data_IF_584377814127
#
_entry.id   IF_584377814127
#
_cell.length_a   1.000
_cell.length_b   1.000
_cell.length_c   1.000
_cell.angle_alpha   90.00
_cell.angle_beta   90.00
_cell.angle_gamma   90.00
#
_symmetry.space_group_name_H-M   'P 1'
#
loop_
_entity.id
_entity.type
_entity.pdbx_description
1 polymer ?
#
# COMPACT_ATOMS: atom_id res chain seq x y z
N UNK A 1 4.23 -20.69 -1.00
CA UNK A 1 4.47 -19.25 -0.87
C UNK A 1 4.19 -18.95 0.90
N UNK A 2 5.19 -18.58 2.01
CA UNK A 2 4.65 -18.10 2.90
C UNK A 2 3.86 -17.09 3.29
N UNK A 3 2.91 -16.92 4.21
CA UNK A 3 2.05 -15.35 4.53
C UNK A 3 3.17 -14.35 4.60
N UNK A 4 4.61 -14.06 5.02
CA UNK A 4 5.61 -13.21 4.92
C UNK A 4 5.83 -13.30 3.82
N UNK A 5 5.99 -13.61 3.13
CA UNK A 5 6.17 -13.61 1.26
C UNK A 5 4.96 -13.06 0.66
N UNK A 6 3.88 -13.63 0.96
CA UNK A 6 2.61 -12.90 0.43
C UNK A 6 2.85 -11.64 0.52
N UNK A 7 2.74 -10.74 2.14
CA UNK A 7 2.74 -9.65 2.61
C UNK A 7 3.16 -8.86 1.80
N UNK A 8 4.82 -9.35 1.74
CA UNK A 8 6.03 -8.10 1.10
C UNK A 8 5.50 -8.43 -0.45
N UNK A 9 5.03 -9.17 -1.35
CA UNK A 9 4.25 -9.31 -2.65
C UNK A 9 3.58 -8.18 -2.77
N UNK A 10 2.73 -8.39 -1.62
CA UNK A 10 1.21 -7.29 -1.81
C UNK A 10 1.75 -5.97 -1.54
N UNK A 11 2.83 -5.69 -0.81
CA UNK A 11 3.26 -4.01 -0.33
C UNK A 11 3.90 -3.68 -1.62
N UNK A 12 5.08 -4.91 -2.34
CA UNK A 12 5.19 -4.26 -3.07
C UNK A 12 4.40 -3.91 -4.87
N UNK A 13 2.92 -4.24 -4.72
CA UNK A 13 2.08 -4.41 -5.65
C UNK A 13 1.59 -3.06 -5.35
N UNK A 14 1.38 -2.88 -4.24
CA UNK A 14 0.35 -1.69 -4.07
C UNK A 14 1.49 -0.30 -3.93
N UNK A 15 2.41 -0.47 -3.62
CA UNK A 15 3.49 0.66 -4.15
C UNK A 15 3.77 0.88 -5.82
N UNK A 16 3.94 -0.34 -6.11
CA UNK A 16 3.88 0.54 -7.79
C UNK A 16 2.27 0.97 -8.57
N UNK A 17 1.45 0.27 -8.08
CA UNK A 17 0.18 1.20 -7.79
C UNK A 17 0.39 2.73 -7.27
N UNK A 18 0.79 3.19 -6.71
CA UNK A 18 0.89 4.48 -6.27
C UNK A 18 1.83 5.14 -7.21
N UNK A 19 2.69 4.79 -7.64
CA UNK A 19 3.75 4.93 -8.43
C UNK A 19 3.54 5.42 -9.37
N UNK A 20 2.32 4.01 -10.37
CA UNK A 20 1.89 4.17 -11.21
C UNK A 20 0.33 5.52 -11.30
N UNK A 21 -0.17 5.59 -10.47
CA UNK A 21 -1.90 5.94 -10.20
C UNK A 21 -1.27 7.95 -10.07
N UNK A 22 -0.27 8.17 -9.39
CA UNK A 22 0.34 9.46 -8.71
C UNK A 22 1.62 10.00 -10.34
N UNK A 23 1.69 8.99 -10.48
CA UNK A 23 3.20 9.73 -11.61
C UNK A 23 4.05 9.95 -10.68
N UNK A 24 4.50 9.14 -9.50
CA UNK A 24 5.55 9.19 -8.80
C UNK A 24 6.75 8.26 -9.42
N UNK A 25 8.15 8.19 -9.49
CA UNK A 25 9.16 7.10 -9.18
C UNK A 25 8.96 6.03 -8.15
N UNK A 26 9.30 5.13 -8.54
CA UNK A 26 9.46 4.45 -6.66
C UNK A 26 9.84 4.36 -5.66
N UNK A 27 11.09 5.37 -5.72
CA UNK A 27 11.66 6.38 -4.77
C UNK A 27 10.51 7.32 -3.61
N UNK A 28 9.46 8.17 -4.78
CA UNK A 28 8.99 9.13 -3.91
C UNK A 28 7.82 8.39 -3.61
N UNK A 29 6.81 7.26 -3.97
CA UNK A 29 6.12 6.44 -3.45
C UNK A 29 6.46 5.83 -2.52
N UNK A 30 7.81 4.81 -2.46
CA UNK A 30 8.66 4.29 -1.44
C UNK A 30 8.61 5.08 -0.04
N UNK A 31 8.89 6.32 0.29
CA UNK A 31 9.19 7.43 0.77
C UNK A 31 7.40 7.91 1.62
N UNK A 32 6.80 8.17 0.33
CA UNK A 32 5.06 8.32 1.19
C UNK A 32 5.03 7.03 2.18
N UNK A 33 5.05 5.77 1.41
CA UNK A 33 4.49 4.80 2.72
C UNK A 33 5.33 4.84 3.44
N UNK A 34 6.77 5.43 3.40
CA UNK A 34 7.65 5.08 4.86
C UNK A 34 7.09 6.10 5.72
N UNK A 35 6.86 7.43 5.34
CA UNK A 35 6.41 8.62 6.29
C UNK A 35 4.64 8.04 6.85
N UNK A 36 4.02 7.75 5.87
CA UNK A 36 2.79 7.08 6.53
C UNK A 36 2.89 6.02 7.20
N UNK A 37 3.57 5.10 7.18
CA UNK A 37 3.55 3.58 7.68
C UNK A 37 2.41 3.21 7.05
N UNK A 38 2.66 3.23 6.31
CA UNK A 38 1.47 2.26 5.04
C UNK A 38 2.06 0.49 5.01
N UNK A 39 3.16 0.54 5.12
CA UNK A 39 3.58 -1.12 5.03
C UNK A 39 3.40 -1.59 6.12
N UNK A 40 3.27 -1.40 7.64
CA UNK A 40 2.31 -1.93 8.64
C UNK A 40 1.25 -1.97 8.56
N UNK A 41 0.53 -1.13 7.88
CA UNK A 41 -0.93 -1.21 7.42
C UNK A 41 -1.24 -2.52 6.56
N UNK A 42 -0.54 -2.71 5.37
CA UNK A 42 -0.87 -3.28 4.90
C UNK A 42 -0.51 -4.73 5.19
N UNK A 43 0.15 -4.90 6.00
CA UNK A 43 0.51 -6.15 7.36
C UNK A 43 -0.45 -6.32 7.95
N UNK A 44 -1.15 -5.71 8.90
CA UNK A 44 -1.75 -6.02 9.66
C UNK A 44 -3.03 -6.25 9.61
N UNK A 45 -3.89 -5.29 7.46
CA UNK A 45 -4.71 -6.02 7.61
C UNK A 45 -4.66 -7.15 6.35
N UNK A 46 -3.55 -7.82 6.06
CA UNK A 46 -3.54 -8.94 5.35
C UNK A 46 -4.53 -9.80 5.48
N UNK A 47 -5.08 -9.94 6.50
CA UNK A 47 -6.29 -11.42 6.27
C UNK A 47 -7.11 -10.85 5.61
N UNK A 48 -7.51 -9.41 6.03
CA UNK A 48 -8.82 -9.04 4.59
C UNK A 48 -8.65 -9.17 4.03
N UNK A 49 -7.35 -8.23 3.69
CA UNK A 49 -7.13 -8.08 1.97
C UNK A 49 -6.60 -8.51 1.41
N UNK A 50 -6.29 -10.28 1.49
CA UNK A 50 -5.81 -11.04 0.85
C UNK A 50 -6.93 -11.51 -0.01
N UNK A 51 -8.50 -11.24 0.18
CA UNK A 51 -9.42 -12.11 -0.20
C UNK A 51 -10.25 -10.88 -1.24
N UNK A 52 -9.29 -9.53 -1.14
CA UNK A 52 -10.03 -8.23 -1.95
C UNK A 52 -9.31 -8.39 -3.21
N UNK A 53 -9.39 -7.94 -4.43
CA UNK A 53 -8.47 -7.57 -5.73
C UNK A 53 -7.82 -6.04 -4.73
N UNK A 54 -6.48 -6.27 -5.71
CA UNK A 54 -5.59 -4.94 -5.56
C UNK A 54 -6.44 -3.36 -5.48
N UNK A 55 -6.79 -3.87 -6.43
CA UNK A 55 -8.10 -2.43 -6.75
C UNK A 55 -8.53 -1.83 -5.41
N UNK A 56 -9.36 -2.63 -4.74
CA UNK A 56 -10.27 -2.33 -3.84
C UNK A 56 -9.20 -2.07 -2.38
N UNK A 57 -7.96 -2.86 -2.52
CA UNK A 57 -6.81 -2.85 -0.80
C UNK A 57 -6.35 -0.95 -1.49
N UNK A 58 -5.90 -0.87 -2.73
CA UNK A 58 -5.17 0.37 -3.23
C UNK A 58 -6.18 1.83 -2.63
N UNK A 59 -7.67 1.06 -2.69
CA UNK A 59 -8.80 2.62 -2.31
C UNK A 59 -8.53 2.30 -0.84
N UNK A 60 -8.38 1.44 0.00
CA UNK A 60 -8.35 1.17 1.64
C UNK A 60 -6.74 2.04 2.04
N UNK A 61 -5.79 2.21 0.88
CA UNK A 61 -4.38 2.61 1.25
C UNK A 61 -4.83 3.86 1.14
N UNK A 62 -5.54 4.69 0.20
CA UNK A 62 -5.36 5.56 0.05
C UNK A 62 -6.24 6.43 0.82
N UNK A 63 -7.44 5.55 1.91
CA UNK A 63 -8.41 5.92 2.42
C UNK A 63 -7.46 6.21 3.86
N UNK A 64 -6.29 5.37 3.89
CA UNK A 64 -5.87 5.18 4.99
C UNK A 64 -4.77 7.00 5.03
N UNK A 65 -3.80 6.78 4.34
CA UNK A 65 -3.36 8.13 3.43
C UNK A 65 -3.76 9.21 4.04
N UNK A 66 -5.05 9.09 3.44
CA UNK A 66 -5.91 10.43 3.86
C UNK A 66 -6.31 11.11 5.07
N UNK A 67 -6.57 9.77 5.67
CA UNK A 67 -7.13 9.77 7.07
C UNK A 67 -5.49 10.73 8.04
N UNK A 68 -4.17 10.51 7.40
CA UNK A 68 -3.04 10.89 7.97
C UNK A 68 -2.43 12.15 7.30
N UNK A 69 -3.50 12.89 6.85
CA UNK A 69 -3.52 14.00 6.83
C UNK A 69 -2.34 14.36 4.97
N UNK A 70 -2.28 13.33 4.48
CA UNK A 70 -1.55 12.89 2.99
C UNK A 70 -2.30 14.05 2.32
N UNK A 71 -1.90 14.61 1.17
CA UNK A 71 -1.91 14.96 0.10
C UNK A 71 -2.19 14.49 -0.86
N UNK A 72 -3.28 14.00 -1.50
CA UNK A 72 -2.99 12.93 -2.92
C UNK A 72 -3.87 13.77 -3.96
#
# INVERSE_FOLDING_TARGET
MNESEQILFMQIRLLRMMAEKYGLTLKQAAKTFAEYNVLPFIREGFGIFHVEGDEAVFEEVKGFLKSKGASL
#
